data_IF_609499363329
#
_entry.id   IF_609499363329
#
_cell.length_a   1.000
_cell.length_b   1.000
_cell.length_c   1.000
_cell.angle_alpha   90.00
_cell.angle_beta   90.00
_cell.angle_gamma   90.00
#
_symmetry.space_group_name_H-M   'P 1'
#
loop_
_entity.id
_entity.type
_entity.pdbx_description
1 polymer ?
#
# COMPACT_ATOMS: atom_id res chain seq x y z
N UNK A 1 -8.38 50.41 20.69
CA UNK A 1 -6.60 50.49 20.02
C UNK A 1 -6.03 50.03 21.78
N UNK A 2 -4.92 49.13 21.49
CA UNK A 2 -4.12 48.57 22.70
C UNK A 2 -3.40 48.23 21.58
N UNK A 3 -1.74 48.96 21.64
CA UNK A 3 -0.81 48.22 21.02
C UNK A 3 0.09 47.64 22.23
N UNK A 4 0.49 46.59 22.20
CA UNK A 4 1.09 46.29 22.72
C UNK A 4 2.81 45.84 22.21
N UNK A 5 3.86 46.40 22.25
CA UNK A 5 5.10 46.70 21.95
C UNK A 5 5.63 45.94 23.34
N UNK A 6 6.54 44.59 21.94
CA UNK A 6 7.24 43.43 22.45
C UNK A 6 8.60 43.80 21.55
N UNK A 7 9.73 44.07 22.18
CA UNK A 7 10.99 44.21 21.99
C UNK A 7 12.07 42.83 22.57
N UNK A 8 12.51 41.85 22.09
CA UNK A 8 13.07 41.23 22.32
C UNK A 8 14.41 40.96 21.36
N UNK A 9 15.85 41.18 21.55
CA UNK A 9 16.80 41.25 20.67
C UNK A 9 18.21 40.19 20.98
N UNK A 10 18.23 39.20 20.43
CA UNK A 10 19.66 38.43 20.60
C UNK A 10 19.75 36.98 20.57
N UNK A 11 20.48 36.29 20.71
CA UNK A 11 21.84 36.25 19.86
C UNK A 11 22.20 34.83 19.02
N UNK A 12 22.82 34.66 18.62
CA UNK A 12 24.14 33.62 18.06
C UNK A 12 23.39 32.55 17.52
N UNK A 13 23.47 31.42 16.55
CA UNK A 13 24.35 30.55 15.98
C UNK A 13 24.21 29.58 16.50
N UNK A 14 24.36 28.48 15.88
CA UNK A 14 24.38 26.67 15.70
C UNK A 14 24.37 26.83 14.60
N UNK A 15 25.71 26.86 13.61
CA UNK A 15 25.48 26.80 12.56
C UNK A 15 26.29 24.87 12.60
N UNK A 16 25.73 24.05 12.64
CA UNK A 16 26.24 22.87 13.02
C UNK A 16 26.70 22.42 11.98
N UNK A 17 27.92 21.68 12.23
CA UNK A 17 28.86 21.19 10.57
C UNK A 17 28.32 19.79 10.13
N UNK A 18 28.14 20.17 9.46
CA UNK A 18 27.37 19.30 8.40
C UNK A 18 28.30 17.99 8.37
N UNK A 19 27.95 16.52 8.97
CA UNK A 19 29.05 15.68 9.32
C UNK A 19 29.20 14.86 7.64
N UNK A 20 28.92 15.27 6.77
CA UNK A 20 30.06 14.66 5.70
C UNK A 20 30.28 15.48 4.79
N UNK A 21 31.37 16.07 5.00
CA UNK A 21 32.24 16.80 4.64
C UNK A 21 33.31 15.46 3.98
N UNK A 22 33.16 14.42 2.37
CA UNK A 22 34.16 13.86 2.20
C UNK A 22 35.58 14.64 1.85
N UNK A 23 36.44 15.89 1.29
CA UNK A 23 36.70 16.26 1.09
C UNK A 23 38.51 16.34 1.87
N UNK A 24 38.39 15.88 2.62
CA UNK A 24 39.54 16.18 3.71
C UNK A 24 40.40 14.82 3.88
N UNK A 25 40.39 14.03 3.03
CA UNK A 25 41.08 12.52 3.73
C UNK A 25 42.72 12.67 2.78
N UNK A 26 42.65 13.58 2.39
CA UNK A 26 44.59 13.41 1.24
C UNK A 26 44.82 15.15 1.44
N UNK A 27 45.40 15.32 2.64
CA UNK A 27 46.46 15.74 3.51
C UNK A 27 47.73 14.71 3.62
N UNK A 28 49.04 15.17 2.54
CA UNK A 28 49.47 14.18 1.99
C UNK A 28 51.30 15.25 2.61
N UNK A 29 51.84 14.83 3.59
CA UNK A 29 53.21 15.10 4.22
C UNK A 29 53.81 14.45 3.26
N UNK A 30 54.74 15.11 1.98
CA UNK A 30 55.52 14.73 1.32
C UNK A 30 56.98 14.99 2.47
N UNK A 31 57.31 13.28 2.34
CA UNK A 31 58.59 12.88 2.99
C UNK A 31 59.55 12.05 2.49
N UNK A 32 60.74 12.66 1.36
CA UNK A 32 61.60 12.12 1.04
C UNK A 32 62.05 9.94 1.53
N UNK A 33 61.97 9.66 -0.09
CA UNK A 33 62.64 8.40 -0.32
C UNK A 33 63.91 7.84 0.57
N UNK A 34 63.88 6.39 1.39
CA UNK A 34 64.82 5.72 1.05
C UNK A 34 64.48 4.10 0.49
N UNK A 35 65.03 3.26 -0.14
CA UNK A 35 64.74 2.20 -0.75
C UNK A 35 64.99 0.97 0.26
N UNK A 36 64.17 -0.41 0.59
CA UNK A 36 64.45 -1.76 0.66
C UNK A 36 63.19 -2.01 1.43
N UNK A 37 62.79 -3.22 1.77
CA UNK A 37 63.16 -4.48 0.40
C UNK A 37 61.81 -5.04 -0.05
N UNK A 38 61.63 -6.47 -0.52
CA UNK A 38 60.36 -7.04 -1.11
C UNK A 38 59.54 -7.43 -0.47
N UNK A 39 58.20 -7.37 -0.94
CA UNK A 39 56.74 -7.60 -0.61
C UNK A 39 56.47 -9.25 0.15
N UNK A 40 56.32 -8.84 1.36
CA UNK A 40 55.43 -10.52 1.64
C UNK A 40 54.28 -10.26 1.16
N UNK A 41 53.74 -11.16 0.66
CA UNK A 41 52.40 -11.19 0.50
C UNK A 41 51.41 -11.67 2.06
N UNK A 42 51.13 -10.06 2.05
CA UNK A 42 49.70 -9.90 3.17
C UNK A 42 48.59 -11.24 2.36
N UNK A 43 47.99 -12.00 3.12
CA UNK A 43 46.44 -12.80 2.42
C UNK A 43 45.59 -11.34 2.86
N UNK A 44 44.77 -10.82 1.40
CA UNK A 44 43.79 -9.91 1.45
C UNK A 44 42.63 -11.37 2.46
N UNK A 45 42.15 -10.66 3.05
CA UNK A 45 40.98 -11.45 3.76
C UNK A 45 40.13 -11.18 2.86
N UNK A 46 39.33 -11.92 2.14
CA UNK A 46 38.22 -11.61 1.15
C UNK A 46 37.48 -11.26 2.18
N UNK A 47 36.28 -10.18 1.20
CA UNK A 47 35.36 -9.91 2.29
C UNK A 47 34.03 -10.66 2.25
N UNK A 48 34.30 -11.10 3.65
CA UNK A 48 32.54 -11.84 3.54
C UNK A 48 31.67 -11.33 3.04
N UNK A 49 30.72 -12.04 2.01
CA UNK A 49 29.49 -11.28 1.45
C UNK A 49 28.58 -11.14 2.17
N UNK A 50 28.17 -10.31 2.33
CA UNK A 50 26.58 -10.04 2.93
C UNK A 50 25.74 -11.08 2.54
N UNK A 51 25.05 -11.54 3.64
CA UNK A 51 23.95 -12.27 3.23
C UNK A 51 22.69 -12.20 2.51
N UNK A 52 22.63 -12.86 1.19
CA UNK A 52 21.63 -12.82 0.46
C UNK A 52 20.53 -12.59 1.39
N UNK A 53 19.59 -11.38 0.98
CA UNK A 53 18.20 -11.52 1.98
C UNK A 53 17.68 -12.35 0.90
N UNK A 54 16.84 -13.35 1.31
CA UNK A 54 15.49 -13.72 0.20
C UNK A 54 14.60 -13.05 -0.30
N UNK A 55 15.02 -13.20 -1.78
CA UNK A 55 13.60 -12.37 -2.32
C UNK A 55 12.55 -12.47 -2.12
N UNK A 56 11.96 -11.48 -1.91
CA UNK A 56 10.20 -10.67 -1.84
C UNK A 56 9.38 -11.95 -2.88
N UNK A 57 8.59 -12.77 -2.68
CA UNK A 57 7.65 -13.19 -3.60
C UNK A 57 6.87 -11.55 -4.43
N UNK A 58 7.26 -12.06 -5.52
CA UNK A 58 6.49 -11.20 -6.25
C UNK A 58 4.86 -11.82 -6.24
N UNK A 59 3.90 -10.98 -5.09
CA UNK A 59 2.75 -11.40 -5.21
C UNK A 59 1.82 -10.26 -6.16
N UNK A 60 2.14 -9.55 -7.19
CA UNK A 60 1.64 -9.16 -8.63
C UNK A 60 0.57 -9.66 -8.74
N UNK A 61 0.97 -10.95 -10.11
CA UNK A 61 0.42 -12.11 -10.39
C UNK A 61 -0.89 -12.55 -10.35
N UNK A 62 -0.68 -12.31 -8.29
CA UNK A 62 -2.01 -13.23 -7.81
C UNK A 62 -2.80 -12.22 -7.30
N UNK A 63 -2.73 -10.72 -7.41
CA UNK A 63 -3.12 -9.51 -7.49
C UNK A 63 -4.16 -9.91 -8.37
N UNK A 64 -3.44 -9.78 -9.38
CA UNK A 64 -4.44 -9.54 -11.07
C UNK A 64 -5.64 -10.51 -11.10
N UNK A 65 -5.38 -11.67 -10.86
CA UNK A 65 -6.33 -13.04 -10.56
C UNK A 65 -7.00 -13.10 -10.01
N UNK A 66 -7.17 -12.23 -9.12
CA UNK A 66 -8.06 -11.97 -7.83
C UNK A 66 -8.78 -10.80 -8.27
N UNK A 67 -8.10 -10.13 -9.21
CA UNK A 67 -9.23 -8.87 -9.67
C UNK A 67 -10.93 -9.37 -10.45
N UNK A 68 -11.98 -8.76 -9.99
CA UNK A 68 -13.09 -8.84 -11.10
C UNK A 68 -12.91 -8.44 -12.42
N UNK A 69 -13.20 -9.19 -13.16
CA UNK A 69 -13.17 -9.28 -14.87
C UNK A 69 -14.84 -8.39 -15.13
N UNK A 70 -14.43 -7.98 -16.37
CA UNK A 70 -15.65 -7.22 -17.07
C UNK A 70 -17.38 -8.70 -17.02
N UNK A 71 -16.98 -9.58 -16.74
CA UNK A 71 -17.04 -10.76 -17.44
C UNK A 71 -18.14 -11.45 -15.51
N UNK A 72 -17.35 -11.38 -14.60
CA UNK A 72 -17.76 -11.05 -13.05
C UNK A 72 -18.97 -10.02 -13.07
N UNK A 73 -19.09 -9.11 -13.38
CA UNK A 73 -19.55 -7.77 -13.10
C UNK A 73 -20.80 -7.55 -14.11
N UNK A 74 -20.80 -8.56 -15.11
CA UNK A 74 -21.76 -8.50 -16.19
C UNK A 74 -23.85 -7.98 -15.24
N UNK A 75 -23.81 -8.62 -14.03
CA UNK A 75 -25.36 -8.59 -14.20
C UNK A 75 -25.45 -7.52 -13.43
N UNK A 76 -24.72 -6.37 -13.30
CA UNK A 76 -24.60 -5.28 -12.79
C UNK A 76 -25.20 -4.06 -13.85
N UNK A 77 -24.98 -4.58 -15.13
CA UNK A 77 -25.02 -3.68 -16.02
C UNK A 77 -23.97 -2.75 -16.37
N UNK A 78 -23.07 -3.02 -15.80
CA UNK A 78 -21.81 -1.99 -15.85
C UNK A 78 -20.90 -1.77 -16.91
N UNK A 79 -20.21 -0.81 -17.14
CA UNK A 79 -19.47 -0.81 -18.62
C UNK A 79 -18.19 -0.34 -17.81
N UNK A 80 -17.12 -0.94 -18.28
CA UNK A 80 -15.69 -0.35 -18.32
C UNK A 80 -15.36 0.92 -18.03
N UNK A 81 -14.36 1.48 -17.10
CA UNK A 81 -14.43 2.85 -17.02
C UNK A 81 -13.41 3.48 -16.36
N UNK A 82 -12.90 4.73 -16.60
CA UNK A 82 -11.63 5.12 -15.33
C UNK A 82 -12.25 5.60 -13.96
N UNK A 83 -11.71 5.64 -12.58
CA UNK A 83 -11.86 7.10 -11.54
C UNK A 83 -10.71 6.80 -11.03
N UNK A 84 -10.41 7.94 -10.28
CA UNK A 84 -9.39 8.24 -9.20
C UNK A 84 -9.46 6.90 -8.34
N UNK A 85 -8.62 6.42 -7.81
CA UNK A 85 -8.81 5.26 -7.27
C UNK A 85 -8.67 5.95 -5.49
N UNK A 86 -10.07 5.07 -5.19
CA UNK A 86 -10.50 5.51 -3.81
C UNK A 86 -10.94 4.17 -3.02
N UNK A 87 -11.20 4.89 -1.33
CA UNK A 87 -11.39 3.75 -0.65
C UNK A 87 -10.09 3.72 0.32
N UNK A 88 -10.74 2.85 1.09
CA UNK A 88 -9.67 2.79 2.77
C UNK A 88 -8.39 2.40 3.12
N UNK A 89 -8.04 1.68 1.48
CA UNK A 89 -6.14 0.95 1.33
C UNK A 89 -6.16 1.42 0.11
N UNK A 90 -6.36 3.06 -0.27
CA UNK A 90 -6.14 3.82 -0.94
C UNK A 90 -4.30 3.80 -1.11
N UNK A 91 -4.11 4.49 -0.44
CA UNK A 91 -2.72 5.13 0.03
C UNK A 91 -2.09 4.08 0.63
N UNK A 92 -2.09 2.66 1.36
CA UNK A 92 -1.63 1.65 2.23
C UNK A 92 -0.31 0.85 1.61
N UNK A 93 0.34 0.42 2.12
CA UNK A 93 1.78 0.02 2.13
C UNK A 93 1.30 -1.26 1.19
N UNK A 94 1.22 -1.51 -0.10
CA UNK A 94 1.14 -2.55 -0.48
C UNK A 94 2.38 -3.09 -1.73
N UNK A 95 2.40 -3.71 -1.85
CA UNK A 95 3.82 -4.09 -2.96
C UNK A 95 3.07 -4.75 -4.50
N UNK A 96 2.08 -4.90 -4.24
CA UNK A 96 1.13 -5.43 -5.11
C UNK A 96 -0.11 -4.76 -5.36
N UNK A 97 -0.94 -3.49 -6.22
CA UNK A 97 -2.13 -3.19 -6.52
C UNK A 97 -2.44 -3.37 -7.47
N UNK A 98 -3.83 -4.16 -7.61
CA UNK A 98 -4.69 -4.10 -8.90
C UNK A 98 -5.89 -3.20 -8.76
N UNK A 99 -6.25 -2.33 -9.80
CA UNK A 99 -7.43 -1.92 -9.55
C UNK A 99 -8.55 -2.09 -10.66
N UNK A 100 -9.99 -2.35 -10.50
CA UNK A 100 -10.97 -2.57 -11.81
C UNK A 100 -11.52 -1.52 -11.66
N UNK A 101 -12.38 -0.22 -12.35
CA UNK A 101 -13.40 0.41 -12.49
C UNK A 101 -14.61 0.15 -13.26
N UNK A 102 -15.80 -0.18 -12.78
CA UNK A 102 -17.08 0.31 -14.03
C UNK A 102 -17.91 1.31 -13.54
N UNK A 103 -18.69 1.79 -14.45
CA UNK A 103 -19.69 2.99 -14.24
C UNK A 103 -20.95 2.27 -14.65
N UNK A 104 -22.19 2.84 -13.93
CA UNK A 104 -22.92 2.38 -14.10
C UNK A 104 -24.54 3.34 -14.92
N UNK A 105 -24.97 2.65 -15.78
CA UNK A 105 -25.41 4.02 -16.41
C UNK A 105 -26.48 4.98 -15.85
N UNK A 106 -26.62 5.36 -14.22
CA UNK A 106 -26.96 5.81 -13.14
C UNK A 106 -25.58 6.67 -13.14
N UNK A 107 -24.38 6.56 -13.57
CA UNK A 107 -23.45 7.20 -13.49
C UNK A 107 -22.50 7.31 -11.95
N UNK A 108 -23.11 5.93 -11.05
CA UNK A 108 -22.88 5.66 -10.14
C UNK A 108 -21.49 4.51 -10.00
N UNK A 109 -20.61 4.41 -9.71
CA UNK A 109 -18.94 3.84 -9.51
C UNK A 109 -18.95 2.58 -8.96
N UNK A 110 -18.73 1.40 -9.91
CA UNK A 110 -18.06 0.37 -8.71
C UNK A 110 -16.67 0.22 -9.23
N UNK A 111 -15.65 0.00 -7.61
CA UNK A 111 -13.98 0.38 -7.71
C UNK A 111 -13.73 -1.75 -7.08
N UNK A 112 -13.33 -2.29 -7.96
CA UNK A 112 -12.47 -3.44 -7.17
C UNK A 112 -11.29 -3.46 -7.17
N UNK A 113 -10.48 -3.52 -5.43
CA UNK A 113 -8.84 -3.11 -6.15
C UNK A 113 -9.00 -4.50 -4.98
N UNK A 114 -7.24 -4.92 -5.47
CA UNK A 114 -7.01 -6.24 -4.89
C UNK A 114 -5.42 -5.29 -4.35
N UNK A 115 -5.13 -5.77 -2.73
CA UNK A 115 -4.10 -5.74 -2.88
C UNK A 115 -3.41 -6.79 -1.73
N UNK A 116 -2.05 -6.69 -1.97
CA UNK A 116 -1.02 -8.16 -1.86
C UNK A 116 -0.11 -7.19 -0.63
N UNK A 117 -0.02 -8.09 0.53
CA UNK A 117 0.81 -7.60 1.94
C UNK A 117 1.97 -8.73 2.08
N UNK A 118 3.36 -8.63 1.96
CA UNK A 118 4.05 -9.73 1.51
C UNK A 118 4.43 -10.14 3.26
N UNK A 119 4.54 -8.85 4.09
CA UNK A 119 5.48 -9.54 5.52
C UNK A 119 4.33 -9.15 6.41
N UNK A 120 2.87 -9.24 6.40
CA UNK A 120 1.95 -9.03 7.11
C UNK A 120 0.55 -9.46 6.39
N UNK A 121 -0.24 -10.25 7.99
CA UNK A 121 -1.25 -11.19 6.92
C UNK A 121 -2.46 -10.01 6.43
N UNK A 122 -2.89 -10.50 5.32
CA UNK A 122 -4.56 -9.70 5.05
C UNK A 122 -5.80 -9.63 5.79
N UNK A 123 -5.33 -10.62 6.90
CA UNK A 123 -6.26 -10.04 7.97
C UNK A 123 -6.44 -9.31 8.86
N UNK A 124 -5.04 -8.98 9.14
CA UNK A 124 -4.23 -7.92 9.95
C UNK A 124 -4.83 -6.36 9.37
N UNK A 125 -4.35 -6.56 8.02
CA UNK A 125 -4.41 -5.42 7.74
C UNK A 125 -5.81 -5.06 7.54
N UNK A 126 -6.96 -5.82 7.11
CA UNK A 126 -8.13 -5.49 7.40
C UNK A 126 -8.56 -5.05 8.85
N UNK A 127 -8.05 -5.63 9.71
CA UNK A 127 -8.61 -5.35 11.32
C UNK A 127 -8.03 -4.29 11.71
N UNK A 128 -6.88 -3.52 11.31
CA UNK A 128 -6.63 -2.46 11.35
C UNK A 128 -6.96 -1.42 10.69
N UNK A 129 -7.85 -1.52 9.84
CA UNK A 129 -8.28 -0.89 8.84
C UNK A 129 -9.57 -0.18 9.05
N UNK A 130 -9.65 1.19 9.12
CA UNK A 130 -11.06 2.29 9.60
C UNK A 130 -10.97 3.10 8.60
N UNK A 131 -12.32 2.34 7.87
CA UNK A 131 -13.03 3.53 6.56
C UNK A 131 -13.93 4.26 7.18
N UNK A 132 -14.14 5.48 6.34
CA UNK A 132 -14.87 6.31 6.66
C UNK A 132 -16.53 5.85 6.78
N UNK A 133 -17.32 6.71 7.70
CA UNK A 133 -18.29 6.02 7.83
C UNK A 133 -19.03 5.24 8.79
N UNK A 134 -20.10 4.27 8.91
CA UNK A 134 -20.59 2.83 10.19
C UNK A 134 -20.27 2.11 9.13
N UNK A 135 -19.60 0.87 10.33
CA UNK A 135 -20.05 0.00 9.97
C UNK A 135 -21.28 -0.95 9.62
N UNK A 136 -21.26 -1.32 8.42
CA UNK A 136 -22.16 -2.24 8.08
C UNK A 136 -22.51 -3.36 7.76
N UNK A 137 -23.37 -4.46 8.31
CA UNK A 137 -23.39 -6.08 7.89
C UNK A 137 -23.51 -6.56 6.30
N UNK A 138 -22.96 -7.45 5.86
CA UNK A 138 -22.87 -8.11 4.69
C UNK A 138 -23.23 -9.87 5.19
N UNK A 139 -23.30 -10.11 4.59
CA UNK A 139 -23.50 -11.69 4.59
C UNK A 139 -22.17 -12.34 4.70
N UNK A 140 -21.60 -13.23 5.36
CA UNK A 140 -20.37 -14.06 6.11
C UNK A 140 -20.03 -14.62 4.49
N UNK A 141 -19.10 -14.83 3.79
CA UNK A 141 -18.27 -15.15 2.94
C UNK A 141 -17.37 -16.65 3.24
N UNK A 142 -17.74 -17.57 2.52
CA UNK A 142 -17.03 -18.74 2.75
C UNK A 142 -15.62 -19.04 2.67
N UNK A 143 -14.45 -18.84 3.11
CA UNK A 143 -13.26 -19.56 3.10
C UNK A 143 -12.41 -18.21 2.63
N UNK A 144 -13.08 -16.92 3.10
CA UNK A 144 -12.37 -15.49 3.86
C UNK A 144 -11.81 -15.49 5.51
N UNK A 145 -10.96 -15.32 5.95
CA UNK A 145 -10.08 -15.39 7.51
C UNK A 145 -11.08 -13.76 7.70
N UNK A 146 -11.25 -12.87 7.71
CA UNK A 146 -11.84 -11.72 7.73
C UNK A 146 -12.50 -10.91 7.12
N UNK A 147 -13.43 -10.14 7.34
CA UNK A 147 -14.65 -9.39 6.27
C UNK A 147 -14.98 -8.20 7.06
N UNK A 148 -15.51 -7.34 6.54
CA UNK A 148 -15.71 -5.96 6.93
C UNK A 148 -16.36 -4.71 6.46
N UNK A 149 -17.15 -4.14 6.47
CA UNK A 149 -17.68 -3.22 5.72
C UNK A 149 -18.08 -1.68 5.76
N UNK A 150 -18.06 -1.15 5.65
CA UNK A 150 -18.71 0.49 5.89
C UNK A 150 -19.21 1.11 4.87
N UNK A 151 -20.06 1.87 5.56
CA UNK A 151 -20.95 2.74 4.69
C UNK A 151 -20.80 4.23 4.91
N UNK A 152 -20.42 4.95 4.12
CA UNK A 152 -20.55 6.62 4.37
C UNK A 152 -21.66 7.39 3.53
N UNK A 153 -22.82 7.49 4.07
CA UNK A 153 -23.75 8.18 3.45
C UNK A 153 -24.22 7.27 1.88
N UNK A 154 -23.47 7.34 0.62
CA UNK A 154 -23.71 6.59 -0.48
C UNK A 154 -23.06 6.33 -1.02
N UNK A 155 -21.76 5.67 -0.20
CA UNK A 155 -20.50 4.86 -0.66
C UNK A 155 -20.41 3.39 0.30
N UNK A 156 -20.16 2.78 -0.05
CA UNK A 156 -20.00 1.39 0.47
C UNK A 156 -18.60 1.07 0.36
N UNK A 157 -17.78 0.43 1.46
CA UNK A 157 -16.68 -0.18 1.04
C UNK A 157 -17.11 -1.27 1.69
N UNK A 158 -16.27 -2.79 1.38
CA UNK A 158 -16.28 -3.90 1.63
C UNK A 158 -14.89 -4.47 1.61
N UNK A 159 -14.46 -5.32 2.15
CA UNK A 159 -13.12 -5.96 2.41
C UNK A 159 -13.06 -7.42 2.58
N UNK A 160 -12.64 -7.92 2.09
CA UNK A 160 -12.21 -9.73 2.20
C UNK A 160 -11.15 -9.66 2.69
N UNK A 161 -10.48 -10.68 3.21
CA UNK A 161 -9.49 -11.04 3.37
C UNK A 161 -9.17 -12.52 3.85
N UNK A 162 -7.96 -12.96 2.41
CA UNK A 162 -7.23 -14.64 2.89
C UNK A 162 -6.01 -14.64 2.23
N UNK A 163 -5.40 -15.16 3.33
CA UNK A 163 -3.45 -15.60 2.97
C UNK A 163 -3.05 -14.16 2.66
N UNK A 164 -2.25 -13.78 1.97
CA UNK A 164 -1.60 -12.21 1.66
C UNK A 164 -2.43 -11.14 0.68
N UNK A 165 -3.79 -11.84 0.47
CA UNK A 165 -4.38 -10.85 -0.23
C UNK A 165 -5.79 -10.12 0.00
N UNK A 166 -5.70 -8.76 0.04
CA UNK A 166 -7.56 -8.04 0.40
C UNK A 166 -7.99 -7.71 -0.85
N UNK A 167 -9.15 -8.07 -0.81
CA UNK A 167 -10.05 -7.53 -1.99
C UNK A 167 -10.75 -6.77 -1.50
N UNK A 168 -10.80 -5.59 -2.02
CA UNK A 168 -11.79 -4.46 -1.22
C UNK A 168 -12.74 -3.74 -2.37
N UNK A 169 -14.29 -3.68 -2.27
CA UNK A 169 -14.72 -3.05 -2.68
C UNK A 169 -15.67 -2.31 -2.53
N UNK A 170 -15.64 -0.36 -3.49
CA UNK A 170 -16.25 0.23 -3.68
C UNK A 170 -16.72 0.69 -4.28
N UNK A 171 -18.29 0.63 -3.94
CA UNK A 171 -19.60 1.22 -4.30
C UNK A 171 -20.36 2.38 -4.31
N UNK A 172 -20.66 3.75 -5.50
CA UNK A 172 -21.07 4.88 -4.92
C UNK A 172 -22.84 4.36 -5.55
N UNK A 173 -23.65 4.90 -4.85
CA UNK A 173 -24.88 5.31 -5.26
C UNK A 173 -25.62 6.02 -5.44
N UNK A 174 -27.15 6.30 -5.89
CA UNK A 174 -27.73 6.88 -5.66
C UNK A 174 -28.13 7.47 -4.03
N UNK A 175 -28.36 6.02 -3.29
CA UNK A 175 -28.32 6.13 -1.47
C UNK A 175 -28.04 5.04 -1.23
N UNK A 176 -28.12 4.95 0.52
CA UNK A 176 -26.80 3.92 1.34
C UNK A 176 -27.25 2.71 1.16
N UNK A 177 -28.86 2.20 0.53
CA UNK A 177 -29.31 1.18 0.79
C UNK A 177 -29.18 0.68 -0.53
N UNK A 178 -29.03 1.07 -1.97
CA UNK A 178 -28.56 0.71 -3.23
C UNK A 178 -27.04 0.72 -3.23
N UNK A 179 -26.16 1.11 -2.99
CA UNK A 179 -24.96 0.85 -2.31
C UNK A 179 -24.26 -0.35 -1.64
N UNK A 180 -25.12 -0.77 -0.87
CA UNK A 180 -25.14 -2.00 0.02
C UNK A 180 -25.66 -3.07 -0.66
N UNK A 181 -26.86 -2.92 -1.34
CA UNK A 181 -27.57 -4.00 -2.10
C UNK A 181 -26.42 -4.59 -3.57
N UNK A 182 -25.69 -3.43 -4.19
CA UNK A 182 -24.84 -3.66 -5.04
C UNK A 182 -23.50 -4.68 -4.34
N UNK A 183 -23.12 -3.92 -3.56
CA UNK A 183 -21.91 -4.62 -2.66
C UNK A 183 -22.19 -6.31 -2.31
N UNK A 184 -23.60 -6.71 -2.01
CA UNK A 184 -24.10 -7.84 -1.26
C UNK A 184 -24.08 -8.66 -2.57
N UNK A 185 -24.66 -8.19 -3.66
CA UNK A 185 -24.89 -8.77 -5.08
C UNK A 185 -22.96 -9.71 -5.63
N UNK A 186 -22.26 -9.07 -5.14
CA UNK A 186 -20.90 -9.03 -5.79
C UNK A 186 -20.04 -9.44 -4.97
N UNK A 187 -20.42 -9.63 -3.38
CA UNK A 187 -19.61 -10.14 -2.65
C UNK A 187 -19.25 -11.60 -3.21
N UNK A 188 -20.33 -12.35 -3.42
CA UNK A 188 -19.91 -13.98 -4.13
C UNK A 188 -18.48 -13.98 -5.26
N UNK A 189 -18.78 -12.97 -5.96
CA UNK A 189 -17.63 -13.12 -7.42
C UNK A 189 -16.09 -12.92 -6.93
N UNK A 190 -16.11 -11.54 -6.01
CA UNK A 190 -14.95 -11.60 -5.15
C UNK A 190 -14.34 -12.27 -4.25
N UNK A 191 -15.21 -13.10 -3.67
CA UNK A 191 -15.29 -14.68 -2.99
C UNK A 191 -14.32 -15.58 -3.72
N UNK A 192 -14.83 -15.60 -4.91
CA UNK A 192 -14.45 -16.57 -5.61
C UNK A 192 -13.65 -16.52 -5.82
N UNK A 193 -12.96 -15.32 -6.55
CA UNK A 193 -11.44 -14.67 -7.23
C UNK A 193 -10.41 -15.21 -6.08
N UNK A 194 -10.82 -14.27 -5.03
CA UNK A 194 -9.92 -14.39 -3.42
C UNK A 194 -9.71 -15.99 -3.44
N UNK A 195 -10.60 -16.83 -2.95
CA UNK A 195 -10.28 -18.01 -2.61
C UNK A 195 -9.84 -18.94 -3.67
N UNK A 196 -9.87 -18.71 -4.86
CA UNK A 196 -9.11 -19.30 -5.96
C UNK A 196 -7.37 -19.52 -5.89
N UNK A 197 -7.08 -18.03 -4.96
CA UNK A 197 -5.76 -17.81 -4.67
C UNK A 197 -5.22 -19.20 -3.74
N UNK A 198 -3.64 -18.88 -3.63
CA UNK A 198 -3.50 -20.54 -2.82
C UNK A 198 -3.48 -19.22 -1.90
#
# INVERSE_FOLDING_TARGET
MALAAVALVGLTACDGPDPNNLETYYDDPVTTSAPAPAPAEARVSQPQAAPERPAVPDLGPLAERALLTDADVAAEDVQPGSSEVSGCLADGPSVGNRTATWRYPSGSVLIHRVLAFPDSSAAQAVEESVCAGKTVSVPVQPGVELQRAWCDGKICTVMLAKGSLVSELTVSASTETRAVDAAKRLLPAMTAKLTAQP
#
